data_IF_763460450924
#
_entry.id   IF_763460450924
#
_cell.length_a   1.000
_cell.length_b   1.000
_cell.length_c   1.000
_cell.angle_alpha   90.00
_cell.angle_beta   90.00
_cell.angle_gamma   90.00
#
_symmetry.space_group_name_H-M   'P 1'
#
loop_
_entity.id
_entity.type
_entity.pdbx_description
1 polymer ?
#
# COMPACT_ATOMS: atom_id res chain seq x y z
N UNK A 1 22.47 -31.39 13.68
CA UNK A 1 21.31 -31.14 13.37
C UNK A 1 22.32 -30.67 11.77
N UNK A 2 21.77 -32.42 10.88
CA UNK A 2 22.55 -32.15 9.89
C UNK A 2 22.51 -30.84 8.65
N UNK A 3 22.90 -30.08 7.86
CA UNK A 3 23.28 -29.27 7.14
C UNK A 3 23.20 -30.35 5.42
N UNK A 4 21.88 -30.16 5.53
CA UNK A 4 22.27 -31.09 3.93
C UNK A 4 22.61 -30.82 3.19
N UNK A 5 24.10 -31.85 2.87
CA UNK A 5 24.65 -31.17 1.36
C UNK A 5 23.99 -31.31 0.16
N UNK A 6 23.31 -30.06 -0.73
CA UNK A 6 22.78 -30.13 -1.83
C UNK A 6 23.94 -31.05 -2.36
N UNK A 7 23.37 -31.89 -3.44
CA UNK A 7 23.50 -32.54 -4.61
C UNK A 7 24.04 -31.80 -5.79
N UNK A 8 25.78 -32.21 -6.37
CA UNK A 8 25.54 -31.19 -7.81
C UNK A 8 24.98 -31.26 -8.63
N UNK A 9 24.21 -32.38 -8.37
CA UNK A 9 22.67 -32.83 -9.72
C UNK A 9 21.80 -31.57 -9.14
N UNK A 10 21.52 -30.89 -7.68
CA UNK A 10 20.40 -30.31 -7.34
C UNK A 10 20.81 -29.06 -7.69
N UNK A 11 22.24 -28.40 -7.58
CA UNK A 11 22.31 -27.19 -7.48
C UNK A 11 22.47 -27.00 -9.24
N UNK A 12 23.04 -28.24 -10.20
CA UNK A 12 22.89 -27.80 -11.29
C UNK A 12 21.15 -27.41 -12.05
N UNK A 13 20.55 -28.38 -11.15
CA UNK A 13 19.08 -27.75 -11.51
C UNK A 13 18.72 -26.69 -11.17
N UNK A 14 19.02 -26.20 -10.04
CA UNK A 14 18.54 -24.58 -9.43
C UNK A 14 19.22 -23.48 -10.68
N UNK A 15 20.62 -23.69 -10.84
CA UNK A 15 20.95 -23.22 -11.77
C UNK A 15 20.30 -22.79 -13.12
N UNK A 16 19.99 -23.78 -13.63
CA UNK A 16 19.21 -24.03 -14.80
C UNK A 16 17.88 -23.20 -14.57
N UNK A 17 17.21 -23.46 -13.53
CA UNK A 17 16.04 -23.01 -13.31
C UNK A 17 16.59 -20.96 -13.38
N UNK A 18 17.55 -20.62 -12.50
CA UNK A 18 17.40 -19.29 -12.62
C UNK A 18 17.89 -19.11 -14.04
N UNK A 19 18.42 -19.70 -14.95
CA UNK A 19 18.48 -18.91 -16.02
C UNK A 19 17.66 -19.01 -17.21
N UNK A 20 16.80 -19.89 -16.96
CA UNK A 20 15.35 -20.00 -17.25
C UNK A 20 14.13 -18.83 -17.16
N UNK A 21 14.26 -18.93 -15.73
CA UNK A 21 13.66 -17.22 -15.18
C UNK A 21 14.05 -15.93 -15.65
N UNK A 22 15.44 -15.99 -16.30
CA UNK A 22 16.07 -14.56 -16.06
C UNK A 22 16.52 -14.31 -17.91
N UNK A 23 16.41 -15.16 -18.52
CA UNK A 23 16.95 -15.23 -19.94
C UNK A 23 15.41 -16.14 -20.54
N UNK A 24 14.53 -16.30 -20.38
CA UNK A 24 12.85 -16.46 -20.78
C UNK A 24 12.51 -15.09 -21.41
N UNK A 25 11.84 -15.02 -22.60
CA UNK A 25 11.20 -14.35 -22.96
C UNK A 25 9.81 -13.27 -22.55
N UNK A 26 10.35 -13.50 -21.03
CA UNK A 26 8.84 -13.55 -20.45
C UNK A 26 9.26 -12.01 -20.28
N UNK A 27 7.78 -11.41 -19.94
CA UNK A 27 7.71 -9.49 -19.96
C UNK A 27 8.28 -9.69 -18.46
N UNK A 28 9.34 -8.55 -18.65
CA UNK A 28 10.01 -8.31 -17.49
C UNK A 28 8.98 -7.48 -16.29
N UNK A 29 7.99 -6.86 -16.62
CA UNK A 29 6.94 -6.55 -16.53
C UNK A 29 6.26 -7.43 -15.18
N UNK A 30 5.80 -8.53 -15.61
CA UNK A 30 5.10 -9.75 -14.97
C UNK A 30 5.61 -9.73 -13.85
N UNK A 31 7.12 -9.65 -13.21
CA UNK A 31 7.63 -9.64 -12.45
C UNK A 31 7.60 -8.58 -11.15
N UNK A 32 7.18 -7.84 -11.10
CA UNK A 32 6.50 -6.87 -10.57
C UNK A 32 5.15 -7.15 -9.76
N UNK A 33 4.88 -6.61 -8.64
CA UNK A 33 3.77 -6.84 -8.12
C UNK A 33 3.24 -5.59 -8.60
N UNK A 34 1.34 -5.42 -8.56
CA UNK A 34 0.73 -3.98 -8.90
C UNK A 34 1.06 -3.72 -7.09
N UNK A 35 1.60 -1.96 -7.69
CA UNK A 35 1.03 -1.34 -6.26
C UNK A 35 -0.09 -0.94 -5.85
N UNK A 36 -1.00 -1.08 -5.15
CA UNK A 36 -2.44 -0.64 -4.76
C UNK A 36 -2.43 0.79 -4.26
N UNK A 37 -1.36 1.16 -4.22
CA UNK A 37 -1.14 2.65 -3.86
C UNK A 37 -1.37 3.52 -5.61
N UNK A 38 -0.18 2.83 -6.28
CA UNK A 38 -0.43 3.80 -7.63
C UNK A 38 -1.58 3.58 -7.92
N UNK A 39 -1.71 2.59 -8.34
CA UNK A 39 -3.05 2.04 -9.04
C UNK A 39 -4.32 2.91 -8.21
N UNK A 40 -4.45 2.89 -7.37
CA UNK A 40 -5.38 3.88 -6.54
C UNK A 40 -5.49 5.42 -7.17
N UNK A 41 -4.08 5.79 -7.33
CA UNK A 41 -3.99 7.28 -7.87
C UNK A 41 -4.38 7.21 -9.51
N UNK A 42 -4.06 6.20 -9.99
CA UNK A 42 -4.72 6.45 -11.19
C UNK A 42 -5.94 6.50 -11.48
N UNK A 43 -6.72 5.56 -10.55
CA UNK A 43 -8.83 4.82 -10.47
C UNK A 43 -8.97 6.34 -9.87
N UNK A 44 -8.21 7.61 -9.39
CA UNK A 44 -8.69 8.67 -9.17
C UNK A 44 -8.55 9.80 -10.26
N UNK A 45 -8.33 9.55 -11.54
CA UNK A 45 -8.21 10.70 -12.48
C UNK A 45 -9.50 10.48 -13.54
N UNK A 46 -10.06 11.54 -13.17
CA UNK A 46 -11.27 11.82 -14.56
C UNK A 46 -10.85 11.49 -15.82
N UNK A 47 -11.82 11.28 -16.55
CA UNK A 47 -11.71 11.40 -18.27
C UNK A 47 -12.06 12.55 -18.38
N UNK A 48 -11.32 13.19 -19.05
CA UNK A 48 -11.29 14.67 -19.65
C UNK A 48 -13.04 15.09 -20.32
N UNK A 49 -13.11 14.02 -20.97
CA UNK A 49 -14.11 14.30 -21.73
C UNK A 49 -15.70 14.06 -21.06
N UNK A 50 -15.49 13.09 -20.12
CA UNK A 50 -16.50 12.26 -19.06
C UNK A 50 -16.24 12.59 -17.72
N UNK A 51 -16.23 13.84 -16.82
CA UNK A 51 -15.92 13.51 -15.25
C UNK A 51 -16.53 13.18 -14.76
N UNK A 52 -17.46 12.56 -15.11
CA UNK A 52 -18.36 11.53 -14.04
C UNK A 52 -17.85 10.04 -14.07
N UNK A 53 -16.59 9.64 -14.79
CA UNK A 53 -15.93 8.77 -15.10
C UNK A 53 -14.94 9.11 -15.25
N UNK A 54 -14.24 7.39 -14.14
CA UNK A 54 -12.64 7.57 -14.69
C UNK A 54 -12.10 7.04 -15.80
N UNK A 55 -10.67 7.93 -16.20
CA UNK A 55 -10.16 8.05 -16.97
C UNK A 55 -9.06 6.50 -17.39
N UNK A 56 -8.93 5.53 -15.89
CA UNK A 56 -8.25 4.52 -16.35
C UNK A 56 -9.64 3.57 -15.55
N UNK A 57 -10.63 3.54 -16.00
CA UNK A 57 -11.65 2.09 -15.32
C UNK A 57 -11.19 1.10 -15.14
N UNK A 58 -10.20 -0.09 -15.72
CA UNK A 58 -9.58 -1.29 -15.25
C UNK A 58 -8.70 -0.88 -13.49
N UNK A 59 -8.17 0.63 -13.60
CA UNK A 59 -7.23 0.11 -12.02
C UNK A 59 -8.62 0.37 -11.15
N UNK A 60 -9.47 1.35 -11.41
CA UNK A 60 -11.36 1.31 -10.17
C UNK A 60 -11.89 -0.18 -10.09
N UNK A 61 -11.76 -0.89 -11.16
CA UNK A 61 -11.88 -2.32 -11.36
C UNK A 61 -10.68 -3.34 -10.21
N UNK A 62 -9.65 -2.89 -10.45
CA UNK A 62 -8.45 -3.76 -9.89
C UNK A 62 -8.76 -3.18 -8.38
N UNK A 63 -8.86 -1.99 -8.27
CA UNK A 63 -8.85 -1.82 -6.85
C UNK A 63 -10.60 -2.64 -5.76
N UNK A 64 -11.79 -2.61 -6.66
CA UNK A 64 -12.69 -3.34 -5.98
C UNK A 64 -12.28 -4.81 -6.13
N UNK A 65 -11.55 -5.31 -6.94
CA UNK A 65 -11.61 -7.11 -6.72
C UNK A 65 -10.52 -7.25 -6.00
N UNK A 66 -9.58 -6.54 -5.02
CA UNK A 66 -8.38 -6.85 -4.96
C UNK A 66 -7.75 -6.29 -3.56
N UNK A 67 -8.75 -6.65 -2.89
CA UNK A 67 -8.82 -6.00 -1.37
C UNK A 67 -8.46 -7.55 -0.45
N UNK A 68 -7.82 -7.31 0.01
CA UNK A 68 -7.48 -8.58 1.06
C UNK A 68 -8.58 -8.96 2.00
N UNK A 69 -8.63 -10.13 2.52
CA UNK A 69 -9.79 -11.14 3.13
C UNK A 69 -9.93 -9.63 4.76
N UNK A 70 -8.72 -9.42 4.99
CA UNK A 70 -8.78 -8.74 6.59
C UNK A 70 -9.15 -7.11 6.35
N UNK A 71 -9.21 -6.85 5.21
CA UNK A 71 -9.51 -5.61 5.01
C UNK A 71 -8.77 -4.30 4.26
N UNK A 72 -7.40 -5.00 3.85
CA UNK A 72 -6.31 -3.88 3.51
C UNK A 72 -6.40 -3.94 2.14
N UNK A 73 -5.48 -2.74 1.65
CA UNK A 73 -4.64 -3.21 0.33
C UNK A 73 -3.08 -2.83 0.63
N UNK A 74 -2.57 -3.54 -0.38
CA UNK A 74 -0.85 -3.16 -0.34
C UNK A 74 -0.46 -5.31 0.07
N UNK A 75 0.96 -5.31 0.53
CA UNK A 75 1.62 -6.39 0.27
C UNK A 75 1.90 -6.88 2.11
N UNK A 76 1.65 -8.12 2.18
CA UNK A 76 2.40 -8.69 3.62
C UNK A 76 4.19 -8.92 3.04
N UNK A 77 4.89 -8.37 4.77
CA UNK A 77 6.00 -9.30 4.50
C UNK A 77 6.42 -10.81 4.61
N UNK A 78 7.38 -11.02 4.22
CA UNK A 78 8.09 -12.74 4.19
C UNK A 78 7.17 -13.40 5.14
N UNK A 79 6.55 -13.21 6.55
CA UNK A 79 5.80 -13.84 7.69
C UNK A 79 4.47 -13.60 7.07
N UNK A 80 4.05 -13.04 6.11
CA UNK A 80 2.39 -12.55 6.18
C UNK A 80 1.81 -11.73 7.15
N UNK A 81 2.36 -10.68 7.33
CA UNK A 81 2.36 -9.69 8.14
C UNK A 81 2.31 -8.68 7.49
N UNK A 82 1.00 -7.47 7.26
CA UNK A 82 0.93 -6.50 6.68
C UNK A 82 2.14 -5.41 6.78
N UNK A 83 3.01 -4.52 5.86
CA UNK A 83 3.48 -3.94 6.12
C UNK A 83 3.00 -2.53 6.46
N UNK A 84 3.69 -1.10 7.28
CA UNK A 84 3.64 0.30 7.49
C UNK A 84 3.15 0.70 6.14
N UNK A 85 3.27 0.10 4.50
CA UNK A 85 2.98 0.54 3.37
C UNK A 85 1.39 0.34 3.38
N UNK A 86 0.59 -0.78 4.09
CA UNK A 86 -0.74 -1.04 3.72
C UNK A 86 -1.79 0.35 4.25
N UNK A 87 -1.03 1.23 5.15
CA UNK A 87 -1.74 2.20 5.54
C UNK A 87 -1.85 2.82 4.59
N UNK A 88 -1.03 3.96 3.69
CA UNK A 88 -1.74 4.54 3.01
C UNK A 88 -1.68 4.01 1.01
N UNK A 89 -1.49 2.93 1.35
CA UNK A 89 -2.02 1.73 0.32
C UNK A 89 -3.76 1.70 0.25
N UNK A 90 -4.11 1.66 1.67
CA UNK A 90 -5.74 1.41 2.17
C UNK A 90 -6.66 2.32 1.97
N UNK A 91 -5.72 3.57 2.32
CA UNK A 91 -6.59 5.21 2.15
C UNK A 91 -6.57 5.78 0.92
N UNK A 92 -5.66 5.17 -0.27
CA UNK A 92 -5.53 5.76 -0.92
C UNK A 92 -6.55 4.82 -1.82
N UNK A 93 -6.57 3.40 -1.74
CA UNK A 93 -7.91 2.81 -2.40
C UNK A 93 -8.95 3.02 -2.21
N UNK A 94 -9.23 3.62 -0.66
CA UNK A 94 -10.94 3.89 0.31
C UNK A 94 -11.21 5.44 -0.54
N UNK A 95 -10.10 6.29 -0.95
CA UNK A 95 -10.38 7.45 -1.29
C UNK A 95 -10.81 7.39 -2.90
N UNK A 96 -10.29 6.69 -3.68
CA UNK A 96 -10.59 6.19 -5.23
C UNK A 96 -12.14 6.09 -5.31
N UNK A 97 -12.24 4.71 -4.38
CA UNK A 97 -13.64 3.97 -3.91
C UNK A 97 -14.89 5.08 -3.77
N UNK A 98 -14.49 6.01 -3.04
CA UNK A 98 -15.38 6.97 -2.72
C UNK A 98 -15.64 8.53 -3.57
N UNK A 99 -14.64 8.42 -4.39
CA UNK A 99 -14.47 9.23 -5.38
C UNK A 99 -15.95 8.79 -6.39
N UNK A 100 -15.95 7.87 -6.85
CA UNK A 100 -16.60 7.47 -7.53
C UNK A 100 -18.02 6.86 -6.82
N UNK A 101 -17.66 6.93 -5.75
CA UNK A 101 -19.43 6.66 -5.01
C UNK A 101 -19.35 4.80 -5.21
N UNK A 102 -18.61 4.32 -5.54
CA UNK A 102 -18.33 2.65 -5.63
C UNK A 102 -18.04 1.99 -4.55
N UNK A 103 -18.07 0.59 -3.92
CA UNK A 103 -17.46 0.09 -3.20
C UNK A 103 -17.54 0.00 -1.44
N UNK A 104 -18.90 0.66 -1.14
CA UNK A 104 -18.82 1.28 0.15
C UNK A 104 -18.53 0.22 1.42
N UNK A 105 -18.78 -1.30 1.08
CA UNK A 105 -18.50 -2.57 2.12
C UNK A 105 -16.79 -2.67 2.27
N UNK A 106 -16.20 -2.08 0.87
CA UNK A 106 -15.29 -1.99 1.04
C UNK A 106 -14.05 -1.01 1.56
N UNK A 107 -14.69 0.11 1.55
CA UNK A 107 -14.38 1.21 2.16
C UNK A 107 -14.97 0.89 4.00
N UNK A 108 -15.28 0.58 4.34
CA UNK A 108 -16.21 0.41 5.30
C UNK A 108 -14.92 -0.88 6.25
N UNK A 109 -14.66 -2.30 5.29
CA UNK A 109 -13.58 -2.86 5.99
C UNK A 109 -12.10 -2.57 5.73
N UNK A 110 -12.01 -1.62 4.59
CA UNK A 110 -10.76 -0.78 4.91
C UNK A 110 -10.78 0.02 6.27
N UNK A 111 -11.34 0.85 6.40
CA UNK A 111 -11.67 1.46 7.97
C UNK A 111 -11.55 0.88 9.27
N UNK A 112 -11.95 -0.31 9.29
CA UNK A 112 -12.07 -0.89 10.23
C UNK A 112 -10.51 -2.10 10.22
N UNK A 113 -10.01 -2.02 9.32
CA UNK A 113 -8.38 -2.23 9.32
C UNK A 113 -7.44 -1.19 10.22
N UNK A 114 -7.90 -0.38 9.70
CA UNK A 114 -7.12 1.13 9.67
C UNK A 114 -7.25 0.96 11.15
N UNK A 115 -8.59 1.40 11.84
CA UNK A 115 -8.66 1.01 13.39
C UNK A 115 -7.87 0.29 14.14
N UNK A 116 -8.23 -1.28 13.43
CA UNK A 116 -7.59 -2.57 14.59
C UNK A 116 -6.05 -2.48 13.95
N UNK A 117 -5.17 -2.32 13.23
CA UNK A 117 -3.93 -2.20 12.81
C UNK A 117 -2.99 -1.04 13.44
N UNK A 118 -3.53 0.39 12.74
CA UNK A 118 -2.58 1.44 12.61
C UNK A 118 -1.88 1.42 13.56
N UNK A 119 -1.93 1.03 15.57
CA UNK A 119 -1.65 1.46 16.40
C UNK A 119 0.05 0.61 16.66
N UNK A 120 -0.48 -0.78 15.89
CA UNK A 120 0.76 -2.09 16.13
C UNK A 120 2.09 -1.63 14.97
N UNK A 121 1.03 -0.84 13.44
CA UNK A 121 1.74 -1.05 12.76
C UNK A 121 3.19 0.43 12.27
N UNK A 122 2.69 1.44 13.26
CA UNK A 122 3.34 2.85 13.62
C UNK A 122 4.04 2.31 14.24
N UNK A 123 3.86 1.58 15.77
CA UNK A 123 4.40 1.55 16.43
C UNK A 123 6.10 0.73 16.79
N UNK A 124 5.47 -0.71 15.98
CA UNK A 124 6.33 -1.99 16.32
C UNK A 124 7.69 -1.92 15.44
N UNK A 125 7.73 -1.42 14.27
CA UNK A 125 8.95 -1.55 13.20
C UNK A 125 9.93 -0.25 12.72
N UNK A 126 9.03 1.48 13.01
CA UNK A 126 10.14 1.92 12.33
C UNK A 126 10.42 3.10 12.75
N UNK A 127 11.09 2.67 14.16
CA UNK A 127 11.90 4.15 14.69
C UNK A 127 13.42 4.56 14.32
N UNK A 128 13.87 5.21 13.15
CA UNK A 128 12.91 6.11 12.60
C UNK A 128 11.98 5.74 11.57
N UNK A 129 11.21 7.05 11.33
CA UNK A 129 9.85 6.16 10.47
C UNK A 129 10.40 6.93 9.24
N UNK A 130 10.12 5.89 8.11
CA UNK A 130 10.82 6.25 6.71
C UNK A 130 10.69 7.38 6.41
N UNK A 131 11.58 8.12 5.63
CA UNK A 131 11.07 9.54 5.33
C UNK A 131 10.21 9.74 4.16
N UNK A 132 9.88 8.75 3.09
CA UNK A 132 9.14 8.69 1.94
C UNK A 132 7.35 8.77 3.02
N UNK A 133 7.35 7.36 4.24
CA UNK A 133 6.22 7.36 4.50
C UNK A 133 5.73 8.46 5.42
N UNK A 134 6.74 9.20 6.27
CA UNK A 134 6.21 10.87 6.95
C UNK A 134 6.00 11.75 5.82
N UNK A 135 6.52 11.64 4.73
CA UNK A 135 5.62 12.60 3.44
C UNK A 135 4.22 12.09 3.08
N UNK A 136 3.73 10.61 2.83
CA UNK A 136 2.81 9.73 2.16
C UNK A 136 1.58 10.05 3.44
N UNK A 137 2.18 9.11 4.52
CA UNK A 137 1.14 9.21 4.76
C UNK A 137 0.25 10.39 5.96
N UNK A 138 0.68 11.26 6.21
CA UNK A 138 0.33 12.53 6.18
C UNK A 138 -0.67 12.71 5.17
N UNK A 139 -0.07 13.31 4.11
CA UNK A 139 -1.02 13.23 3.05
C UNK A 139 -2.14 12.50 2.57
N UNK A 140 -2.23 11.33 2.72
CA UNK A 140 -3.46 10.64 2.68
C UNK A 140 -4.26 10.36 3.87
N UNK A 141 -4.31 10.82 5.01
CA UNK A 141 -5.35 11.12 6.15
C UNK A 141 -5.61 12.39 5.54
N UNK A 142 -4.90 13.20 5.28
CA UNK A 142 -5.44 14.85 4.97
C UNK A 142 -6.69 14.34 3.35
N UNK A 143 -6.00 14.38 3.18
CA UNK A 143 -6.89 13.47 1.59
C UNK A 143 -8.39 12.53 1.42
N UNK A 144 -7.90 12.06 2.32
CA UNK A 144 -9.14 11.13 2.53
C UNK A 144 -10.35 12.01 3.83
N UNK A 145 -9.27 12.59 4.61
CA UNK A 145 -10.71 13.88 5.52
C UNK A 145 -11.35 14.55 4.25
N UNK A 146 -10.39 15.26 3.30
CA UNK A 146 -11.42 16.02 2.46
C UNK A 146 -12.36 15.48 1.48
N UNK A 147 -12.70 14.30 1.53
CA UNK A 147 -13.53 13.83 0.91
C UNK A 147 -14.52 12.91 1.44
N UNK A 148 -14.51 12.95 2.71
CA UNK A 148 -15.28 12.74 3.80
C UNK A 148 -14.96 11.39 4.19
N UNK A 149 -13.59 11.07 4.42
CA UNK A 149 -13.37 9.34 5.01
C UNK A 149 -13.00 10.23 6.48
N UNK A 150 -13.47 10.19 7.58
CA UNK A 150 -12.86 10.97 9.05
C UNK A 150 -11.38 9.33 9.21
N UNK A 151 -10.47 9.48 9.34
CA UNK A 151 -9.41 8.64 9.94
C UNK A 151 -9.15 9.52 11.35
N UNK A 152 -10.12 7.91 12.22
CA UNK A 152 -10.15 8.32 13.99
C UNK A 152 -9.22 7.38 14.46
N UNK A 153 -8.35 8.12 14.50
CA UNK A 153 -6.93 7.30 15.41
C UNK A 153 -7.23 7.16 16.97
N UNK A 154 -6.81 6.04 17.62
CA UNK A 154 -6.86 5.71 18.95
C UNK A 154 -6.02 6.53 19.66
N UNK A 155 -6.21 7.50 21.01
CA UNK A 155 -5.75 8.51 21.67
C UNK A 155 -4.08 7.69 21.91
N UNK A 156 -3.67 6.66 22.34
CA UNK A 156 -2.32 6.05 22.22
C UNK A 156 -1.96 6.44 20.73
N UNK A 157 -1.97 6.31 19.68
CA UNK A 157 -1.33 7.09 18.30
C UNK A 157 -0.94 8.38 18.33
N UNK A 158 -1.95 9.80 19.32
CA UNK A 158 -1.90 10.72 19.04
C UNK A 158 -0.19 11.65 19.12
N UNK A 159 0.20 10.75 19.55
CA UNK A 159 2.20 11.53 20.20
C UNK A 159 2.37 10.71 18.57
N UNK A 160 2.51 9.82 18.62
CA UNK A 160 3.22 8.99 17.27
C UNK A 160 3.23 9.63 15.75
N UNK A 161 1.39 9.95 15.72
CA UNK A 161 1.26 10.34 14.39
C UNK A 161 1.38 11.85 14.48
N UNK A 162 1.31 12.64 15.43
CA UNK A 162 2.31 14.14 15.63
C UNK A 162 3.82 14.51 15.58
N UNK A 163 4.01 13.37 15.65
CA UNK A 163 6.01 13.19 15.42
C UNK A 163 5.65 12.82 14.07
N UNK A 164 5.00 12.08 13.03
CA UNK A 164 5.46 11.92 11.86
C UNK A 164 4.63 12.93 11.22
N UNK A 165 3.81 14.07 11.53
CA UNK A 165 3.27 15.02 10.88
C UNK A 165 4.55 16.14 11.22
N UNK A 166 5.01 16.10 12.60
CA UNK A 166 6.36 17.22 12.53
C UNK A 166 7.75 17.08 11.61
N UNK A 167 7.93 15.29 11.54
CA UNK A 167 8.90 15.15 10.78
C UNK A 167 8.92 15.44 9.19
N UNK A 168 7.27 15.45 8.80
CA UNK A 168 7.07 15.66 7.68
C UNK A 168 7.19 17.41 7.73
N UNK A 169 7.30 18.18 8.95
CA UNK A 169 7.46 19.98 8.30
C UNK A 169 9.08 19.88 8.39
N UNK A 170 9.62 19.33 8.74
CA UNK A 170 11.37 19.46 8.76
C UNK A 170 11.62 18.95 7.13
N UNK A 171 11.16 17.66 7.02
CA UNK A 171 11.31 17.51 5.57
C UNK A 171 11.08 18.69 4.40
N UNK A 172 9.74 19.14 4.39
CA UNK A 172 9.61 20.17 3.96
C UNK A 172 10.17 21.32 3.56
N UNK A 173 10.43 21.55 4.98
CA UNK A 173 10.95 23.04 5.36
C UNK A 173 12.55 22.66 5.25
N UNK A 174 13.54 21.50 4.57
CA UNK A 174 14.71 21.57 4.39
C UNK A 174 14.74 21.50 2.35
N UNK A 175 14.21 22.21 2.25
CA UNK A 175 14.85 22.45 0.57
C UNK A 175 13.69 23.18 0.05
N UNK A 176 13.14 24.36 1.36
CA UNK A 176 12.82 25.44 0.54
C UNK A 176 13.86 27.02 1.23
#
# INVERSE_FOLDING_TARGET
MALTELSQSSIHALVQKIKQKMFSNTDLYSFISPSAYDTAWLAMIPDPHQPDRPMFAECLDWVLNSQREEGFWGEFDGYGVPTIDCLPATLACMVALKRWNVGAKSIDKGMAFIHANAEKLLEEKYNPCPRWFAIVFPAMVELAGSVGLEIILSDGLKATVAKIFNQRLQILNTYT
#
